data_IF_649177391075
#
_entry.id   IF_649177391075
#
_cell.length_a   1.000
_cell.length_b   1.000
_cell.length_c   1.000
_cell.angle_alpha   90.00
_cell.angle_beta   90.00
_cell.angle_gamma   90.00
#
_symmetry.space_group_name_H-M   'P 1'
#
loop_
_entity.id
_entity.type
_entity.pdbx_description
1 polymer ?
#
# COMPACT_ATOMS: atom_id res chain seq x y z
N UNK A 1 35.58 -14.83 46.57
CA UNK A 1 34.44 -13.44 46.50
C UNK A 1 34.01 -13.78 44.78
N UNK A 2 33.92 -14.93 44.45
CA UNK A 2 33.81 -15.40 42.82
C UNK A 2 32.23 -16.08 42.87
N UNK A 3 31.28 -16.05 43.88
CA UNK A 3 29.70 -16.16 43.63
C UNK A 3 28.87 -14.73 43.23
N UNK A 4 29.35 -14.15 43.57
CA UNK A 4 28.78 -12.69 44.15
C UNK A 4 29.24 -11.51 42.89
N UNK A 5 29.40 -11.81 41.91
CA UNK A 5 29.83 -10.69 40.37
C UNK A 5 28.49 -9.86 40.01
N UNK A 6 28.38 -9.19 39.04
CA UNK A 6 27.44 -8.44 38.46
C UNK A 6 27.63 -9.20 37.40
N UNK A 7 26.35 -10.27 36.78
CA UNK A 7 25.85 -10.33 35.55
C UNK A 7 25.57 -9.64 34.72
N UNK A 8 26.47 -8.98 33.90
CA UNK A 8 26.35 -8.14 32.61
C UNK A 8 26.99 -9.10 31.61
N UNK A 9 25.57 -8.61 30.50
CA UNK A 9 25.74 -9.02 28.93
C UNK A 9 25.70 -7.68 27.85
N UNK A 10 25.76 -7.53 26.91
CA UNK A 10 25.37 -6.64 25.85
C UNK A 10 25.15 -7.35 24.10
N UNK A 11 24.51 -7.21 23.58
CA UNK A 11 23.96 -7.77 22.42
C UNK A 11 23.73 -6.73 21.32
N UNK A 12 24.06 -6.90 20.63
CA UNK A 12 23.84 -5.55 19.34
C UNK A 12 23.11 -6.67 17.72
N UNK A 13 22.50 -5.95 16.82
CA UNK A 13 22.26 -6.45 15.86
C UNK A 13 22.63 -5.08 14.97
N UNK A 14 22.55 -5.38 13.80
CA UNK A 14 22.86 -4.60 12.40
C UNK A 14 22.52 -5.48 11.43
N UNK A 15 21.87 -4.44 10.50
CA UNK A 15 21.39 -5.20 9.31
C UNK A 15 22.56 -5.59 8.39
N UNK A 16 22.33 -6.97 7.87
CA UNK A 16 22.89 -7.22 6.36
C UNK A 16 23.27 -5.97 5.39
N UNK A 17 24.20 -5.82 4.83
CA UNK A 17 24.56 -5.23 3.91
C UNK A 17 24.22 -5.07 2.71
N UNK A 18 22.88 -4.27 2.39
CA UNK A 18 21.69 -4.46 1.17
C UNK A 18 22.12 -3.31 0.10
N UNK A 19 21.96 -3.93 -0.99
CA UNK A 19 22.32 -3.01 -2.34
C UNK A 19 23.66 -2.76 -2.59
N UNK A 20 24.05 -3.13 -3.60
CA UNK A 20 25.59 -2.18 -3.99
C UNK A 20 25.54 -1.68 -5.35
N UNK A 21 24.40 -1.75 -5.91
CA UNK A 21 24.39 -1.20 -7.60
C UNK A 21 24.67 0.26 -7.71
N UNK A 22 23.88 1.52 -6.89
CA UNK A 22 24.21 2.54 -7.28
C UNK A 22 23.81 3.74 -5.97
N UNK A 23 24.52 5.00 -5.86
CA UNK A 23 23.76 5.99 -5.00
C UNK A 23 22.15 6.61 -5.49
N UNK A 24 21.72 6.49 -3.96
CA UNK A 24 19.98 6.29 -3.68
C UNK A 24 19.42 5.26 -3.48
N UNK A 25 19.76 4.31 -4.33
CA UNK A 25 19.74 2.58 -4.21
C UNK A 25 19.31 2.25 -2.65
N UNK A 26 19.66 2.92 -1.57
CA UNK A 26 19.47 2.47 -0.35
C UNK A 26 18.64 2.94 0.28
N UNK A 27 17.54 4.14 -0.49
CA UNK A 27 16.34 4.56 0.25
C UNK A 27 15.76 3.34 0.19
N UNK A 28 14.32 2.94 0.88
CA UNK A 28 13.59 1.76 0.82
C UNK A 28 13.89 0.51 1.05
N UNK A 29 15.03 0.17 1.51
CA UNK A 29 16.13 -1.21 1.40
C UNK A 29 15.54 -1.74 2.89
N UNK A 30 14.89 -2.88 3.13
CA UNK A 30 14.69 -3.23 4.00
C UNK A 30 15.33 -4.89 4.33
N UNK A 31 15.31 -5.48 5.38
CA UNK A 31 15.59 -6.73 5.68
C UNK A 31 14.41 -7.57 5.23
N UNK A 32 13.38 -7.31 5.57
CA UNK A 32 12.10 -7.97 5.54
C UNK A 32 11.11 -6.87 5.13
N UNK A 33 10.03 -7.08 4.31
CA UNK A 33 8.65 -6.33 3.79
C UNK A 33 7.30 -6.94 4.34
N UNK A 34 6.52 -6.01 4.88
CA UNK A 34 5.67 -5.95 5.47
C UNK A 34 4.54 -6.02 4.28
N UNK A 35 3.26 -7.02 4.46
CA UNK A 35 2.50 -6.58 3.12
C UNK A 35 1.09 -5.97 3.75
N UNK A 36 0.46 -5.58 3.11
CA UNK A 36 -1.46 -5.46 3.46
C UNK A 36 -2.12 -5.21 2.43
N UNK A 37 -3.31 -6.09 2.92
CA UNK A 37 -4.79 -5.83 1.73
C UNK A 37 -5.88 -5.31 2.60
N UNK A 38 -6.13 -4.03 2.36
CA UNK A 38 -7.48 -3.72 2.55
C UNK A 38 -8.75 -3.68 1.90
N UNK A 39 -9.83 -3.66 3.03
CA UNK A 39 -10.89 -3.81 1.92
C UNK A 39 -12.08 -2.48 2.95
N UNK A 40 -12.67 -1.38 2.27
CA UNK A 40 -13.20 -0.32 2.67
C UNK A 40 -14.64 -0.60 2.35
N UNK A 41 -15.96 -0.28 2.74
CA UNK A 41 -16.96 -0.09 2.93
C UNK A 41 -17.30 1.11 2.77
N UNK A 42 -18.01 2.07 2.06
CA UNK A 42 -18.47 3.06 1.92
C UNK A 42 -19.63 3.61 1.76
N UNK A 43 -20.81 4.82 2.48
CA UNK A 43 -21.90 5.33 2.20
C UNK A 43 -21.13 6.56 1.30
N UNK A 44 -21.55 6.98 0.40
CA UNK A 44 -21.68 8.27 -0.13
C UNK A 44 -22.82 9.02 -0.27
N UNK A 45 -22.93 10.32 0.11
CA UNK A 45 -24.15 10.96 0.24
C UNK A 45 -23.88 12.04 -0.79
N UNK A 46 -24.51 11.94 -2.59
CA UNK A 46 -24.36 12.56 -3.64
C UNK A 46 -24.64 14.01 -3.93
N UNK A 47 -25.95 14.37 -2.97
CA UNK A 47 -26.19 15.80 -2.70
C UNK A 47 -25.35 16.61 -1.66
N UNK A 48 -24.44 16.01 -1.21
CA UNK A 48 -23.77 16.92 -0.44
C UNK A 48 -22.30 16.63 -0.74
N UNK A 49 -21.61 14.93 -1.65
CA UNK A 49 -20.36 15.18 -1.38
C UNK A 49 -19.77 14.16 0.06
N UNK A 50 -20.48 14.01 0.88
CA UNK A 50 -20.29 13.59 2.08
C UNK A 50 -19.90 11.83 2.07
N UNK A 51 -18.20 11.54 2.49
CA UNK A 51 -18.19 9.89 2.25
C UNK A 51 -18.42 9.79 4.30
N UNK A 52 -19.05 8.64 4.09
CA UNK A 52 -18.92 7.99 5.33
C UNK A 52 -18.21 6.68 5.33
N UNK A 53 -17.16 6.03 5.71
CA UNK A 53 -16.77 4.62 5.80
C UNK A 53 -17.04 3.68 6.88
N UNK A 54 -18.15 3.07 6.53
CA UNK A 54 -18.91 2.10 7.91
C UNK A 54 -17.86 0.93 8.22
N UNK A 55 -17.11 0.14 7.31
CA UNK A 55 -16.03 -1.40 7.77
C UNK A 55 -14.73 -0.77 6.77
N UNK A 56 -13.99 -1.72 7.63
CA UNK A 56 -12.68 -2.08 6.73
C UNK A 56 -12.19 -3.11 7.50
N UNK A 57 -11.83 -4.49 6.58
CA UNK A 57 -11.12 -5.29 6.96
C UNK A 57 -9.88 -5.25 6.68
N UNK A 58 -8.97 -5.32 7.49
CA UNK A 58 -7.41 -4.35 7.66
C UNK A 58 -6.69 -5.82 8.05
N UNK A 59 -6.07 -6.20 6.23
CA UNK A 59 -5.21 -7.49 6.58
C UNK A 59 -3.63 -7.11 6.46
N UNK A 60 -2.70 -7.05 7.45
CA UNK A 60 -1.21 -6.82 7.65
C UNK A 60 -0.70 -8.13 8.20
N UNK A 61 0.37 -8.19 7.35
CA UNK A 61 1.17 -9.52 7.43
C UNK A 61 2.48 -8.72 8.57
N UNK A 62 2.64 -8.82 9.51
CA UNK A 62 3.64 -8.28 10.33
C UNK A 62 4.89 -9.79 10.47
N UNK A 63 4.72 -10.61 9.95
CA UNK A 63 5.36 -11.92 9.95
C UNK A 63 5.63 -13.00 11.39
N UNK A 64 5.42 -12.41 12.58
CA UNK A 64 5.18 -12.78 13.98
C UNK A 64 4.58 -12.03 14.79
N UNK A 65 3.25 -11.86 15.27
CA UNK A 65 2.48 -10.75 15.91
C UNK A 65 3.46 -11.49 17.56
N UNK A 66 4.31 -10.44 18.10
CA UNK A 66 4.81 -10.67 19.41
C UNK A 66 3.64 -10.17 20.11
N UNK A 67 3.10 -9.10 20.16
CA UNK A 67 2.28 -8.85 21.35
C UNK A 67 0.83 -8.69 19.92
N UNK A 68 0.01 -9.48 20.16
CA UNK A 68 -0.96 -9.32 19.08
C UNK A 68 -2.24 -8.27 19.53
N UNK A 69 -2.60 -8.06 20.65
CA UNK A 69 -3.25 -6.71 20.86
C UNK A 69 -2.39 -5.59 21.01
N UNK A 70 -1.18 -5.52 20.86
CA UNK A 70 -0.53 -4.10 20.07
C UNK A 70 -0.64 -3.95 18.69
N UNK A 71 -0.56 -5.20 17.53
CA UNK A 71 -0.36 -5.10 16.36
C UNK A 71 -1.65 -4.52 15.57
N UNK A 72 -3.05 -5.22 16.62
CA UNK A 72 -4.05 -4.71 16.15
C UNK A 72 -4.48 -3.35 16.43
N UNK A 73 -4.32 -3.01 17.90
CA UNK A 73 -3.98 -1.50 18.24
C UNK A 73 -3.62 -0.76 16.98
N UNK A 74 -1.87 -1.13 16.47
CA UNK A 74 -1.54 -0.54 15.37
C UNK A 74 -2.18 -0.50 14.23
N UNK A 75 -2.85 -1.51 14.16
CA UNK A 75 -4.12 -1.58 12.18
C UNK A 75 -4.99 -0.70 12.89
N UNK A 76 -5.82 -0.63 13.34
CA UNK A 76 -6.56 0.18 14.27
C UNK A 76 -6.34 1.89 13.97
N UNK A 77 -5.02 1.84 14.57
CA UNK A 77 -4.71 3.30 14.85
C UNK A 77 -4.15 3.63 13.31
N UNK A 78 -3.49 3.58 12.36
CA UNK A 78 -2.77 3.16 11.14
C UNK A 78 -4.26 3.64 9.76
N UNK A 79 -5.33 2.55 10.73
CA UNK A 79 -6.70 3.33 9.99
C UNK A 79 -6.90 4.57 10.13
N UNK A 80 -7.21 4.97 11.15
CA UNK A 80 -7.65 6.34 12.20
C UNK A 80 -6.61 7.67 11.34
N UNK A 81 -5.22 7.22 11.36
CA UNK A 81 -4.56 8.21 10.80
C UNK A 81 -4.23 8.32 9.20
N UNK A 82 -5.11 7.23 8.55
CA UNK A 82 -5.22 7.34 7.09
C UNK A 82 -6.51 7.92 6.56
N UNK A 83 -7.33 7.70 7.78
CA UNK A 83 -9.01 8.04 7.50
C UNK A 83 -8.47 9.73 7.44
N UNK A 84 -7.81 10.25 8.13
CA UNK A 84 -7.76 11.41 8.03
C UNK A 84 -7.14 11.99 7.30
N UNK A 85 -6.14 11.37 6.69
CA UNK A 85 -5.47 11.67 4.91
C UNK A 85 -6.59 11.45 4.11
N UNK A 86 -6.96 10.37 3.79
CA UNK A 86 -8.16 10.02 2.99
C UNK A 86 -9.56 11.71 3.11
N UNK A 87 -9.62 12.13 4.36
CA UNK A 87 -11.52 12.27 4.23
C UNK A 87 -11.26 14.25 4.46
N UNK A 88 -10.40 14.05 5.38
CA UNK A 88 -10.27 15.98 6.10
C UNK A 88 -9.15 16.58 6.28
N UNK A 89 -8.06 15.63 6.33
CA UNK A 89 -6.97 16.85 7.23
C UNK A 89 -5.96 17.22 5.68
N UNK A 90 -5.96 18.16 6.04
CA UNK A 90 -4.56 18.96 4.55
C UNK A 90 -4.15 20.15 5.79
N UNK A 91 -3.42 20.38 5.31
CA UNK A 91 -2.19 21.17 5.81
C UNK A 91 -2.65 23.10 4.22
N UNK A 92 -3.55 23.78 5.23
CA UNK A 92 -3.52 24.88 4.15
C UNK A 92 -2.60 26.09 4.65
N UNK A 93 -2.22 26.77 3.18
CA UNK A 93 -1.04 27.80 3.11
C UNK A 93 -1.91 28.97 2.50
N UNK A 94 -1.70 30.27 3.14
CA UNK A 94 -1.83 31.58 2.78
C UNK A 94 -0.71 32.08 1.55
N UNK A 95 -1.54 32.83 1.03
CA UNK A 95 -0.53 33.98 -0.46
C UNK A 95 1.17 34.11 0.18
N UNK A 96 1.07 34.08 1.56
CA UNK A 96 2.80 34.73 1.97
C UNK A 96 3.31 33.47 2.53
N UNK A 97 2.91 32.07 2.51
CA UNK A 97 3.40 30.98 2.75
C UNK A 97 3.59 30.72 4.39
N UNK A 98 2.19 30.93 4.85
CA UNK A 98 1.53 30.98 6.58
C UNK A 98 0.95 30.05 6.78
N UNK A 99 1.01 29.01 7.17
CA UNK A 99 -0.64 28.32 7.88
C UNK A 99 -1.16 28.64 7.96
N UNK A 100 -2.53 28.18 7.53
CA UNK A 100 -3.78 29.04 8.04
C UNK A 100 -4.42 28.46 9.14
N UNK A 101 -4.14 27.03 9.00
CA UNK A 101 -5.16 26.00 10.13
C UNK A 101 -3.95 25.47 10.69
N UNK A 102 -3.18 26.38 11.91
CA UNK A 102 -2.22 25.36 12.96
C UNK A 102 -2.69 24.79 14.07
N UNK A 103 -4.07 24.64 14.08
CA UNK A 103 -4.95 24.32 14.98
C UNK A 103 -5.58 23.25 14.80
N UNK A 104 -6.09 22.57 15.95
CA UNK A 104 -6.86 21.13 15.61
C UNK A 104 -8.47 21.43 15.24
N UNK A 105 -9.21 22.46 14.96
CA UNK A 105 -10.16 22.64 15.03
C UNK A 105 -10.85 22.62 13.45
N UNK A 106 -9.87 23.98 12.94
CA UNK A 106 -9.54 23.61 11.03
C UNK A 106 -8.73 22.79 10.88
N UNK A 107 -7.66 22.32 11.23
CA UNK A 107 -6.79 21.04 11.14
C UNK A 107 -7.34 19.44 11.22
N UNK A 108 -8.69 19.01 10.70
CA UNK A 108 -9.44 18.09 10.56
C UNK A 108 -9.03 16.84 11.05
N UNK A 109 -8.91 16.46 12.31
CA UNK A 109 -8.52 14.83 12.89
C UNK A 109 -9.97 14.36 13.12
N UNK A 110 -9.82 13.17 12.59
CA UNK A 110 -11.00 12.11 12.82
C UNK A 110 -11.33 12.04 13.82
N UNK A 111 -12.38 12.68 14.70
CA UNK A 111 -12.83 11.99 15.77
C UNK A 111 -13.67 10.55 15.92
N UNK A 112 -13.72 10.38 17.37
CA UNK A 112 -14.26 9.04 17.69
C UNK A 112 -15.57 8.65 17.28
N UNK A 113 -16.52 9.52 16.31
CA UNK A 113 -17.97 8.95 15.79
C UNK A 113 -17.55 8.92 13.99
N UNK A 114 -16.57 9.19 13.70
CA UNK A 114 -16.36 8.89 12.40
C UNK A 114 -14.81 8.09 11.64
N UNK A 115 -14.88 7.31 13.18
CA UNK A 115 -14.33 5.49 12.67
C UNK A 115 -15.16 5.16 12.00
N UNK A 116 -14.48 4.32 11.45
CA UNK A 116 -15.50 3.00 10.95
C UNK A 116 -15.06 2.02 11.72
N UNK A 117 -16.13 0.69 11.80
CA UNK A 117 -15.68 -0.44 12.20
C UNK A 117 -14.35 -1.34 11.59
N UNK A 118 -13.12 -1.15 12.47
CA UNK A 118 -11.99 -1.88 12.02
C UNK A 118 -12.22 -3.14 12.11
N UNK A 119 -11.82 -3.81 11.08
CA UNK A 119 -11.58 -5.57 11.48
C UNK A 119 -10.18 -5.91 11.29
N UNK A 120 -8.99 -5.90 12.21
CA UNK A 120 -7.67 -6.35 11.95
C UNK A 120 -7.38 -7.79 12.09
N UNK A 121 -6.65 -7.81 10.68
CA UNK A 121 -6.20 -9.40 10.45
C UNK A 121 -5.05 -9.74 10.80
N UNK A 122 -4.09 -10.59 11.17
CA UNK A 122 -2.94 -10.79 11.59
C UNK A 122 -2.62 -11.70 10.44
N UNK A 123 -1.57 -11.31 9.99
CA UNK A 123 -0.89 -12.18 8.76
C UNK A 123 0.45 -12.59 9.70
N UNK A 124 0.67 -14.04 9.60
CA UNK A 124 2.06 -14.48 10.01
C UNK A 124 2.63 -14.91 8.99
N UNK A 125 3.53 -14.19 8.66
CA UNK A 125 4.78 -15.07 7.43
C UNK A 125 5.47 -15.91 7.84
N UNK A 126 6.25 -15.75 9.71
CA UNK A 126 7.41 -15.77 10.21
C UNK A 126 8.58 -15.39 9.23
N UNK A 127 9.21 -13.97 9.09
CA UNK A 127 10.18 -13.51 8.14
C UNK A 127 11.64 -14.01 8.77
N UNK A 128 12.62 -15.15 8.31
CA UNK A 128 13.81 -15.51 8.78
C UNK A 128 14.84 -14.91 9.72
N UNK A 129 14.44 -13.52 8.93
CA UNK A 129 15.76 -12.45 9.46
C UNK A 129 15.21 -12.24 10.59
N UNK A 130 13.61 -11.93 10.83
CA UNK A 130 12.85 -10.86 12.21
C UNK A 130 13.22 -11.95 13.25
N UNK A 131 13.11 -11.21 14.13
CA UNK A 131 13.27 -11.67 15.52
C UNK A 131 11.71 -12.84 15.81
N UNK A 132 12.45 -13.82 16.53
CA UNK A 132 11.25 -15.19 16.05
C UNK A 132 10.52 -14.97 14.88
N UNK A 133 10.67 -14.84 14.13
CA UNK A 133 9.50 -14.47 12.66
C UNK A 133 9.32 -12.91 12.43
N UNK A 134 9.68 -12.16 13.26
CA UNK A 134 8.64 -10.60 13.38
C UNK A 134 8.96 -9.87 12.11
N UNK A 135 8.18 -8.88 11.56
CA UNK A 135 8.47 -7.90 10.81
C UNK A 135 7.76 -6.91 11.85
N UNK A 136 7.60 -5.74 10.88
CA UNK A 136 6.92 -4.42 11.24
C UNK A 136 5.50 -4.42 11.26
N UNK A 137 4.89 -3.30 12.02
CA UNK A 137 3.55 -3.29 12.54
C UNK A 137 3.09 -1.89 12.09
N UNK A 138 3.90 -0.95 11.91
CA UNK A 138 3.79 0.51 12.80
C UNK A 138 3.33 1.71 11.28
N UNK A 139 3.96 1.20 10.45
CA UNK A 139 3.65 1.65 9.13
C UNK A 139 2.99 1.56 8.18
N UNK A 140 3.64 0.13 7.76
CA UNK A 140 2.95 -0.69 6.52
C UNK A 140 1.40 -0.62 6.81
N UNK A 141 0.97 -0.63 7.79
CA UNK A 141 -1.02 -0.80 7.98
C UNK A 141 -1.60 0.30 7.17
N UNK A 142 -0.69 1.91 7.22
CA UNK A 142 -1.66 2.68 7.26
C UNK A 142 -2.01 3.44 5.70
N UNK A 143 -0.93 2.69 4.80
CA UNK A 143 -0.98 2.92 3.26
C UNK A 143 -2.35 2.31 2.62
N UNK A 144 -2.76 1.25 2.46
CA UNK A 144 -3.51 0.55 2.14
C UNK A 144 -5.23 1.61 2.36
N UNK A 145 -5.75 1.96 3.42
CA UNK A 145 -6.26 2.19 3.61
C UNK A 145 -7.19 3.37 2.40
N UNK A 146 -6.34 4.51 2.27
CA UNK A 146 -6.38 5.59 1.33
C UNK A 146 -7.00 5.26 -0.01
N UNK A 147 -5.98 4.48 -0.95
CA UNK A 147 -6.76 3.84 -2.09
C UNK A 147 -7.95 2.59 -1.59
N UNK A 148 -8.19 2.13 -0.56
CA UNK A 148 -9.31 1.05 -0.56
C UNK A 148 -10.65 2.08 -0.46
N UNK A 149 -10.22 3.57 0.11
CA UNK A 149 -11.69 4.31 0.69
C UNK A 149 -11.85 5.20 -1.31
N UNK A 150 -11.14 5.00 -1.65
CA UNK A 150 -11.05 5.88 -2.85
C UNK A 150 -11.58 5.48 -3.52
N UNK A 151 -10.82 3.82 -3.79
CA UNK A 151 -12.12 2.71 -4.74
C UNK A 151 -13.13 2.12 -4.30
N UNK A 152 -13.60 2.34 -3.27
CA UNK A 152 -14.77 2.33 -2.68
C UNK A 152 -16.04 3.72 -3.29
N UNK A 153 -15.49 4.48 -3.37
CA UNK A 153 -16.21 5.49 -3.32
C UNK A 153 -16.41 5.64 -5.25
N UNK A 154 -15.42 5.06 -5.83
CA UNK A 154 -15.19 5.08 -7.27
C UNK A 154 -16.35 4.02 -7.41
N UNK A 155 -16.42 2.78 -6.50
CA UNK A 155 -17.66 1.79 -6.66
C UNK A 155 -18.93 2.13 -6.21
N UNK A 156 -18.97 3.37 -5.46
CA UNK A 156 -20.49 3.70 -5.09
C UNK A 156 -20.79 4.31 -6.13
N UNK A 157 -20.00 5.66 -6.67
CA UNK A 157 -20.66 6.46 -7.37
C UNK A 157 -20.47 6.77 -8.66
N UNK A 158 -18.80 5.74 -9.25
CA UNK A 158 -18.68 6.06 -10.43
C UNK A 158 -17.51 7.05 -10.78
N UNK A 159 -17.07 7.99 -9.51
CA UNK A 159 -16.35 9.22 -9.11
C UNK A 159 -15.22 9.04 -9.42
N UNK A 160 -14.25 8.99 -10.03
CA UNK A 160 -12.64 8.52 -9.97
C UNK A 160 -11.72 10.25 -9.05
N UNK A 161 -11.39 10.07 -7.79
CA UNK A 161 -10.81 10.92 -7.41
C UNK A 161 -8.95 10.32 -8.03
N UNK A 162 -8.22 11.91 -7.96
CA UNK A 162 -6.87 11.80 -7.88
C UNK A 162 -6.35 12.58 -7.21
N UNK A 163 -6.88 13.40 -5.87
CA UNK A 163 -6.13 14.46 -5.27
C UNK A 163 -7.03 14.13 -3.63
N UNK A 164 -6.41 13.81 -3.31
CA UNK A 164 -6.69 13.90 -1.61
C UNK A 164 -6.74 14.79 -0.76
N UNK A 165 -7.35 15.79 0.33
CA UNK A 165 -8.22 14.66 0.76
C UNK A 165 -9.48 14.65 -0.20
N UNK A 166 -10.52 13.66 -0.27
CA UNK A 166 -11.85 13.99 -0.40
C UNK A 166 -12.59 14.57 -0.13
N UNK A 167 -12.34 16.04 0.51
CA UNK A 167 -13.65 16.65 1.42
C UNK A 167 -14.78 16.74 0.39
N UNK A 168 -16.27 17.10 1.38
CA UNK A 168 -17.72 16.81 0.79
C UNK A 168 -17.69 17.59 -0.39
N UNK A 169 -16.73 19.43 -0.08
CA UNK A 169 -16.59 20.27 -1.45
C UNK A 169 -15.80 19.70 -2.52
N UNK A 170 -14.81 18.89 -2.28
CA UNK A 170 -14.20 18.43 -3.25
C UNK A 170 -14.87 17.40 -4.18
N UNK A 171 -15.37 16.46 -3.42
CA UNK A 171 -16.20 15.09 -4.11
C UNK A 171 -17.72 15.83 -4.52
N UNK A 172 -18.40 16.79 -3.91
CA UNK A 172 -19.62 17.32 -4.72
C UNK A 172 -19.33 18.06 -6.43
N UNK A 173 -18.00 18.54 -6.31
CA UNK A 173 -17.51 19.18 -7.61
C UNK A 173 -16.99 18.09 -8.47
N UNK A 174 -16.96 17.34 -7.94
CA UNK A 174 -16.25 16.22 -8.94
C UNK A 174 -17.77 15.79 -9.50
N UNK A 175 -18.76 14.92 -8.66
CA UNK A 175 -20.22 14.48 -8.85
C UNK A 175 -20.50 15.56 -9.62
N UNK A 176 -20.76 16.96 -9.34
CA UNK A 176 -21.70 18.02 -10.26
C UNK A 176 -20.79 17.94 -12.04
N UNK A 177 -19.19 17.60 -11.59
CA UNK A 177 -18.65 17.73 -13.31
C UNK A 177 -18.92 16.24 -14.59
N UNK A 178 -18.96 15.15 -13.35
CA UNK A 178 -19.86 13.84 -14.30
C UNK A 178 -21.11 14.27 -14.42
N UNK A 179 -22.15 14.54 -13.90
CA UNK A 179 -23.41 14.55 -13.98
C UNK A 179 -23.29 15.74 -15.26
N UNK A 180 -22.69 17.03 -15.42
CA UNK A 180 -22.85 17.87 -16.48
C UNK A 180 -22.11 16.61 -17.53
N UNK A 181 -21.18 15.85 -17.56
CA UNK A 181 -20.26 15.46 -18.48
C UNK A 181 -21.53 14.23 -19.25
N UNK A 182 -22.22 13.45 -18.47
CA UNK A 182 -23.01 12.46 -18.96
C UNK A 182 -24.48 12.79 -19.31
N UNK A 183 -24.73 14.19 -18.94
CA UNK A 183 -25.83 14.91 -19.11
C UNK A 183 -27.08 14.41 -18.26
N UNK A 184 -26.70 13.89 -16.97
CA UNK A 184 -27.48 13.96 -16.06
C UNK A 184 -28.48 15.19 -15.59
N UNK A 185 -29.39 15.25 -15.08
CA UNK A 185 -29.73 16.37 -14.12
C UNK A 185 -30.24 16.69 -12.99
N UNK A 186 -30.33 15.21 -12.13
CA UNK A 186 -30.12 15.00 -10.73
C UNK A 186 -29.15 14.16 -10.52
N UNK A 187 -27.98 14.15 -9.63
CA UNK A 187 -26.94 12.90 -8.95
C UNK A 187 -27.76 11.84 -8.40
N UNK A 188 -28.88 11.69 -8.17
CA UNK A 188 -29.20 10.64 -8.07
C UNK A 188 -29.42 9.76 -8.62
N UNK A 189 -29.58 10.13 -10.07
CA UNK A 189 -30.13 9.64 -11.33
C UNK A 189 -28.20 9.14 -11.47
N UNK A 190 -27.35 9.23 -11.16
CA UNK A 190 -26.01 8.28 -11.26
C UNK A 190 -26.26 7.10 -10.72
N UNK A 191 -25.50 5.66 -11.77
CA UNK A 191 -25.80 4.60 -11.70
C UNK A 191 -23.88 4.40 -11.48
N UNK A 192 -24.34 3.38 -10.01
CA UNK A 192 -22.60 2.86 -9.89
C UNK A 192 -22.12 2.15 -10.98
N UNK A 193 -20.96 2.31 -10.70
CA UNK A 193 -19.61 1.07 -12.12
C UNK A 193 -20.16 0.01 -12.32
N UNK A 194 -20.81 -0.85 -12.96
CA UNK A 194 -20.97 -2.04 -12.92
C UNK A 194 -20.00 -2.82 -13.28
N UNK A 195 -19.31 -4.40 -13.18
CA UNK A 195 -18.12 -4.75 -13.36
C UNK A 195 -18.34 -5.78 -13.90
N UNK A 196 -18.20 -5.40 -15.26
CA UNK A 196 -18.43 -6.29 -17.00
C UNK A 196 -17.37 -6.97 -16.98
N UNK A 197 -17.58 -8.66 -16.70
CA UNK A 197 -16.75 -9.87 -16.63
C UNK A 197 -16.35 -9.72 -18.07
N UNK A 198 -14.81 -9.82 -18.14
CA UNK A 198 -14.69 -10.18 -20.12
C UNK A 198 -14.97 -12.08 -19.87
N UNK A 199 -14.48 -12.37 -21.12
CA UNK A 199 -15.11 -13.85 -21.49
C UNK A 199 -13.80 -14.51 -20.95
N UNK A 200 -12.77 -13.95 -19.97
CA UNK A 200 -11.10 -14.54 -19.42
C UNK A 200 -12.03 -14.79 -17.71
N UNK A 201 -13.08 -14.25 -17.40
CA UNK A 201 -13.01 -14.75 -15.91
C UNK A 201 -13.78 -15.79 -15.66
N UNK A 202 -14.26 -16.43 -16.55
CA UNK A 202 -14.15 -18.15 -15.77
C UNK A 202 -12.81 -18.69 -16.11
N UNK A 203 -11.79 -18.40 -17.18
CA UNK A 203 -10.77 -19.66 -17.05
C UNK A 203 -9.90 -18.84 -16.18
N UNK A 204 -9.76 -17.47 -15.54
CA UNK A 204 -9.34 -16.50 -14.24
C UNK A 204 -9.65 -17.36 -13.04
N UNK A 205 -10.81 -17.20 -12.84
CA UNK A 205 -11.67 -18.39 -11.94
C UNK A 205 -11.07 -19.50 -11.86
N UNK A 206 -11.10 -20.27 -12.40
CA UNK A 206 -10.72 -21.80 -12.30
C UNK A 206 -9.19 -22.06 -12.38
N UNK A 207 -8.77 -20.91 -12.81
CA UNK A 207 -6.61 -20.87 -12.06
C UNK A 207 -6.93 -20.36 -11.12
N UNK A 208 -7.68 -19.63 -10.56
CA UNK A 208 -7.14 -18.84 -8.88
C UNK A 208 -7.63 -20.09 -8.09
N UNK A 209 -8.68 -20.68 -8.14
CA UNK A 209 -9.04 -22.30 -7.65
C UNK A 209 -7.99 -23.23 -7.66
N UNK A 210 -7.26 -23.38 -8.93
CA UNK A 210 -6.38 -24.27 -8.92
C UNK A 210 -4.80 -24.08 -7.95
N UNK A 211 -4.72 -22.67 -8.10
CA UNK A 211 -3.74 -22.20 -7.23
C UNK A 211 -4.20 -21.91 -5.52
N UNK A 212 -5.25 -21.71 -5.30
CA UNK A 212 -5.65 -22.20 -4.08
C UNK A 212 -5.12 -23.28 -3.04
N UNK A 213 -5.63 -24.63 -3.98
CA UNK A 213 -5.27 -26.07 -3.71
C UNK A 213 -3.97 -26.36 -3.85
N UNK A 214 -3.54 -25.60 -4.92
CA UNK A 214 -1.94 -26.00 -4.71
C UNK A 214 -1.44 -25.50 -3.51
N UNK A 215 -1.52 -23.94 -3.06
CA UNK A 215 -1.25 -23.25 -2.10
C UNK A 215 -1.58 -24.29 -0.42
N UNK A 216 -2.28 -24.66 -0.89
CA UNK A 216 -2.76 -25.95 0.68
C UNK A 216 -1.95 -26.85 0.65
N UNK A 217 -1.76 -27.31 -0.30
CA UNK A 217 -1.11 -28.46 -0.66
C UNK A 217 1.09 -28.22 -0.37
N UNK A 218 1.01 -27.50 -0.75
CA UNK A 218 2.60 -26.69 -0.51
C UNK A 218 2.45 -26.33 1.03
N UNK A 219 1.70 -26.13 1.41
CA UNK A 219 2.01 -25.80 3.08
C UNK A 219 2.13 -26.68 3.90
N UNK A 220 2.01 -28.37 3.52
CA UNK A 220 2.20 -29.57 4.47
C UNK A 220 3.56 -30.57 3.73
N UNK A 221 3.66 -29.85 2.51
CA UNK A 221 5.26 -30.05 2.07
C UNK A 221 6.39 -29.82 3.17
N UNK A 222 7.25 -30.16 3.25
CA UNK A 222 8.43 -30.77 4.07
C UNK A 222 9.30 -29.86 2.96
N UNK A 223 9.55 -30.12 1.59
CA UNK A 223 10.57 -29.96 0.48
C UNK A 223 9.78 -29.76 -0.87
N UNK A 224 8.78 -28.65 -0.78
CA UNK A 224 8.09 -27.79 -1.84
C UNK A 224 8.86 -27.68 -3.10
N UNK A 225 8.70 -28.26 -4.39
CA UNK A 225 8.40 -27.85 -5.66
C UNK A 225 9.46 -26.00 -5.76
N UNK A 226 10.14 -25.76 -6.59
CA UNK A 226 10.17 -23.95 -6.71
C UNK A 226 8.67 -23.50 -7.28
N UNK A 227 8.73 -22.63 -7.10
CA UNK A 227 6.83 -21.41 -7.05
C UNK A 227 7.18 -20.33 -8.01
N UNK A 228 6.72 -20.22 -8.98
CA UNK A 228 7.02 -19.14 -9.64
C UNK A 228 5.77 -18.28 -10.19
N UNK A 229 5.47 -17.29 -9.87
CA UNK A 229 4.06 -16.49 -10.25
C UNK A 229 3.50 -15.76 -11.59
N UNK A 230 3.59 -17.47 -12.17
CA UNK A 230 3.01 -17.38 -13.50
C UNK A 230 2.15 -17.91 -13.59
N UNK A 231 1.36 -19.28 -12.96
CA UNK A 231 0.49 -19.98 -13.01
C UNK A 231 -1.02 -19.66 -13.41
N UNK A 232 -1.14 -18.17 -12.66
CA UNK A 232 -2.32 -17.63 -12.72
C UNK A 232 -2.64 -17.18 -14.59
N UNK A 233 -1.49 -16.58 -14.76
CA UNK A 233 -1.42 -16.83 -16.35
C UNK A 233 -1.33 -17.66 -17.60
N UNK A 234 -1.56 -18.88 -16.55
CA UNK A 234 -1.33 -20.17 -17.70
C UNK A 234 -0.32 -20.87 -17.91
N UNK A 235 1.11 -20.38 -17.25
CA UNK A 235 2.44 -20.84 -16.91
C UNK A 235 2.30 -21.85 -15.79
N UNK A 236 3.22 -22.76 -16.22
CA UNK A 236 3.64 -23.94 -15.01
C UNK A 236 4.42 -23.06 -14.28
N UNK A 237 4.19 -23.63 -12.70
CA UNK A 237 4.43 -22.70 -11.83
C UNK A 237 5.79 -23.54 -11.22
N UNK A 238 6.27 -24.16 -11.84
CA UNK A 238 7.51 -24.95 -11.50
C UNK A 238 8.80 -24.29 -12.56
N UNK A 239 8.31 -23.37 -13.39
CA UNK A 239 9.29 -23.16 -14.19
C UNK A 239 9.07 -21.63 -14.73
N UNK A 240 10.25 -21.00 -14.61
CA UNK A 240 10.33 -19.25 -14.43
C UNK A 240 9.28 -18.68 -15.75
N UNK A 241 8.50 -17.71 -15.62
CA UNK A 241 7.70 -16.54 -16.77
C UNK A 241 8.23 -16.93 -18.03
N UNK A 242 9.78 -16.58 -17.91
CA UNK A 242 10.69 -16.06 -18.69
C UNK A 242 11.06 -17.08 -19.66
N UNK A 243 11.30 -17.98 -18.87
CA UNK A 243 11.70 -19.37 -19.77
C UNK A 243 10.53 -20.08 -20.83
N UNK A 244 9.41 -19.95 -20.28
CA UNK A 244 8.01 -20.31 -20.94
C UNK A 244 7.32 -18.89 -22.24
N UNK A 245 7.49 -18.06 -21.59
CA UNK A 245 7.10 -16.70 -22.57
C UNK A 245 7.96 -15.62 -22.97
N UNK A 246 8.43 -15.89 -23.86
CA UNK A 246 9.16 -14.48 -24.34
C UNK A 246 8.59 -13.49 -24.52
N UNK A 247 7.81 -13.45 -23.93
CA UNK A 247 6.90 -12.01 -24.11
C UNK A 247 6.83 -11.43 -21.98
N UNK A 248 7.35 -12.48 -21.87
CA UNK A 248 7.55 -12.19 -20.16
C UNK A 248 8.70 -11.70 -19.93
N UNK A 249 9.75 -10.78 -19.57
CA UNK A 249 10.58 -10.34 -19.54
C UNK A 249 10.77 -9.92 -17.88
N UNK A 250 11.86 -10.69 -16.89
CA UNK A 250 11.74 -10.75 -16.29
C UNK A 250 13.82 -9.66 -16.16
N UNK A 251 13.41 -8.36 -16.42
CA UNK A 251 15.18 -7.45 -16.53
C UNK A 251 14.96 -7.05 -15.22
N UNK A 252 16.31 -8.27 -14.22
CA UNK A 252 16.36 -7.55 -13.11
C UNK A 252 18.13 -6.85 -13.58
N UNK A 253 17.94 -6.93 -14.04
CA UNK A 253 19.90 -5.94 -14.74
C UNK A 253 19.42 -5.80 -15.71
N UNK A 254 20.01 -3.87 -16.16
CA UNK A 254 19.70 -3.89 -17.16
C UNK A 254 20.87 -4.13 -18.31
N UNK A 255 20.81 -4.16 -19.32
CA UNK A 255 21.65 -4.76 -20.78
C UNK A 255 22.54 -3.70 -20.49
N UNK A 256 23.94 -4.81 -21.21
CA UNK A 256 25.29 -3.86 -21.33
C UNK A 256 24.73 -3.02 -22.17
N UNK A 257 25.51 -1.77 -22.20
CA UNK A 257 24.99 -0.58 -22.49
C UNK A 257 23.57 0.54 -22.07
N UNK A 258 22.73 -0.08 -21.74
CA UNK A 258 21.62 0.30 -21.08
C UNK A 258 21.88 2.15 -20.88
N UNK A 259 23.20 1.93 -19.98
CA UNK A 259 23.68 3.28 -19.74
C UNK A 259 23.81 4.60 -20.51
N UNK A 260 24.48 3.96 -21.62
CA UNK A 260 24.75 4.61 -22.70
C UNK A 260 23.23 5.88 -23.14
N UNK A 261 22.09 5.29 -23.29
CA UNK A 261 20.67 5.66 -23.89
C UNK A 261 19.97 5.15 -22.60
N UNK A 262 19.57 5.48 -21.78
CA UNK A 262 18.91 5.17 -20.58
C UNK A 262 17.35 6.04 -21.13
N UNK A 263 16.17 5.06 -20.54
CA UNK A 263 15.09 5.41 -20.81
C UNK A 263 14.77 6.74 -20.13
N UNK A 264 13.38 7.52 -20.08
CA UNK A 264 12.89 8.48 -19.07
C UNK A 264 13.41 8.00 -17.39
N UNK A 265 13.22 7.17 -17.09
CA UNK A 265 13.51 7.18 -15.68
C UNK A 265 15.05 6.54 -15.68
N UNK A 266 15.93 5.82 -16.33
CA UNK A 266 16.91 6.22 -16.39
C UNK A 266 18.18 7.19 -16.56
N UNK A 267 17.39 7.94 -17.22
CA UNK A 267 17.86 9.68 -17.72
C UNK A 267 18.20 10.43 -16.57
N UNK A 268 17.75 10.33 -15.26
CA UNK A 268 17.69 10.71 -13.93
C UNK A 268 19.20 10.41 -13.73
N UNK A 269 19.56 9.08 -13.91
CA UNK A 269 20.83 8.56 -13.27
C UNK A 269 22.11 9.30 -14.18
N UNK A 270 21.82 10.08 -15.24
CA UNK A 270 23.32 10.82 -16.10
C UNK A 270 23.12 12.09 -15.19
N UNK A 271 22.38 12.46 -14.29
CA UNK A 271 22.29 13.57 -13.84
C UNK A 271 23.40 13.38 -12.57
N UNK A 272 24.56 13.96 -13.02
CA UNK A 272 25.80 14.44 -11.96
C UNK A 272 25.19 15.68 -11.09
N UNK A 273 25.12 15.56 -9.58
CA UNK A 273 24.62 16.60 -9.47
C UNK A 273 25.70 18.44 -9.13
N UNK A 274 25.75 19.30 -9.54
CA UNK A 274 26.59 20.41 -9.43
C UNK A 274 26.71 21.06 -7.89
N UNK A 275 27.77 19.92 -7.45
CA UNK A 275 27.57 20.44 -6.27
C UNK A 275 29.20 21.17 -5.97
N UNK A 276 29.57 22.13 -6.34
CA UNK A 276 30.48 23.16 -6.43
C UNK A 276 30.38 23.99 -5.66
N UNK A 277 30.28 23.89 -3.85
CA UNK A 277 30.35 25.01 -3.07
C UNK A 277 32.12 24.99 -2.96
N UNK A 278 31.99 26.13 -4.47
CA UNK A 278 33.65 26.70 -4.08
C UNK A 278 33.37 27.99 -2.73
N UNK A 279 34.72 27.79 -1.89
CA UNK A 279 34.55 28.30 -0.56
C UNK A 279 33.96 29.72 -0.92
N UNK A 280 33.11 30.47 0.63
CA UNK A 280 33.39 31.13 1.38
C UNK A 280 33.46 31.12 3.04
N UNK A 281 35.04 31.51 3.85
CA UNK A 281 35.17 31.27 4.50
C UNK A 281 35.12 33.22 4.63
#
# INVERSE_FOLDING_TARGET
QEDRGALVSSGSYRTPPMGRAHKGAAAGLAPAYSFSAYVAEVDVDIETGQTKVERVWAAHDCGKALNPLAVEGQIIGSCHMGMGQVLSEEMKYGRTGHLINPDLLDYKIPTVHEMPLVTPIIVESNDPEGPFGAKEAGEGPLLPILPAVVNAVYDAIGVRVDELPITPDRLYKEIEKKCRKEGIDDPLDLSPPTLDYSPLQDVLEERANLHSERDIERRYDNDPPPYHNGALFGLDPEVPGDEQDSRWAAVVIPPEGYLDNPGLAGSAWKHVERRHREGQK
#
